data_IF_811255742715
#
_entry.id   IF_811255742715
#
_cell.length_a   1.000
_cell.length_b   1.000
_cell.length_c   1.000
_cell.angle_alpha   90.00
_cell.angle_beta   90.00
_cell.angle_gamma   90.00
#
_symmetry.space_group_name_H-M   'P 1'
#
loop_
_entity.id
_entity.type
_entity.pdbx_description
1 polymer ?
#
# COMPACT_ATOMS: atom_id res chain seq x y z
N UNK A 1 50.80 7.98 13.87
CA UNK A 1 49.38 7.96 14.81
C UNK A 1 48.26 7.51 13.66
N UNK A 2 48.40 6.76 12.61
CA UNK A 2 47.81 6.51 11.66
C UNK A 2 45.88 6.82 11.95
N UNK A 3 45.49 7.42 11.15
CA UNK A 3 43.63 7.97 11.45
C UNK A 3 43.68 6.91 10.41
N UNK A 4 42.78 5.60 11.04
CA UNK A 4 41.91 4.91 10.02
C UNK A 4 41.27 5.40 9.74
N UNK A 5 41.32 5.45 7.98
CA UNK A 5 40.05 6.08 7.43
C UNK A 5 39.03 5.01 7.87
N UNK A 6 37.71 5.63 7.66
CA UNK A 6 36.21 5.25 8.13
C UNK A 6 36.36 4.22 6.97
N UNK A 7 36.17 3.32 6.75
CA UNK A 7 35.41 2.25 5.57
C UNK A 7 34.68 2.85 5.49
N UNK A 8 34.18 2.96 3.62
CA UNK A 8 33.19 3.71 3.05
C UNK A 8 31.71 2.94 3.32
N UNK A 9 30.89 3.43 3.73
CA UNK A 9 29.52 3.14 3.77
C UNK A 9 29.53 1.58 2.64
N UNK A 10 28.36 0.31 2.90
CA UNK A 10 28.73 -0.67 1.61
C UNK A 10 27.73 0.12 0.66
N UNK A 11 28.05 0.41 -0.52
CA UNK A 11 27.13 0.92 -1.62
C UNK A 11 26.30 -0.25 -1.19
N UNK A 12 24.89 0.67 -1.80
CA UNK A 12 23.70 -0.11 -1.61
C UNK A 12 23.97 -1.17 -2.59
N UNK A 13 23.20 -2.30 -2.69
CA UNK A 13 23.11 -3.14 -3.83
C UNK A 13 21.68 -2.97 -4.59
N UNK A 14 21.67 -2.67 -6.02
CA UNK A 14 20.43 -2.35 -6.43
C UNK A 14 20.53 -3.75 -7.51
N UNK A 15 19.08 -4.49 -7.42
CA UNK A 15 18.88 -5.62 -8.22
C UNK A 15 17.80 -4.59 -9.09
N UNK A 16 18.23 -4.95 -10.26
CA UNK A 16 17.08 -4.11 -11.62
C UNK A 16 16.43 -4.70 -12.19
N UNK A 17 15.17 -4.70 -11.69
CA UNK A 17 13.88 -5.37 -12.30
C UNK A 17 13.64 -5.26 -13.94
N UNK A 18 12.83 -6.13 -14.83
CA UNK A 18 12.51 -5.27 -16.02
C UNK A 18 10.74 -6.02 -15.82
N UNK A 19 9.88 -5.62 -16.71
CA UNK A 19 8.51 -6.20 -17.20
C UNK A 19 8.44 -7.70 -16.71
N UNK A 20 9.45 -8.81 -17.27
CA UNK A 20 9.03 -9.74 -17.21
C UNK A 20 9.44 -10.13 -15.79
N UNK A 21 10.23 -9.60 -15.18
CA UNK A 21 10.50 -9.80 -13.65
C UNK A 21 9.52 -9.43 -12.43
N UNK A 22 8.72 -8.44 -12.96
CA UNK A 22 7.39 -7.73 -12.73
C UNK A 22 6.25 -8.80 -12.48
N UNK A 23 6.08 -9.20 -13.48
CA UNK A 23 4.89 -10.26 -14.15
C UNK A 23 4.89 -11.47 -13.57
N UNK A 24 6.59 -11.85 -13.27
CA UNK A 24 6.36 -13.26 -12.90
C UNK A 24 5.62 -13.27 -11.02
N UNK A 25 6.37 -11.93 -10.54
CA UNK A 25 5.45 -12.16 -9.51
C UNK A 25 4.35 -11.73 -9.36
N UNK A 26 3.31 -10.89 -10.22
CA UNK A 26 2.30 -10.23 -10.40
C UNK A 26 1.23 -11.47 -10.61
N UNK A 27 1.34 -11.94 -11.30
CA UNK A 27 0.71 -12.82 -11.74
C UNK A 27 -0.20 -13.90 -10.94
N UNK A 28 1.16 -14.47 -10.35
CA UNK A 28 0.48 -15.21 -8.57
C UNK A 28 -0.15 -14.94 -7.52
N UNK A 29 0.23 -13.30 -7.65
CA UNK A 29 -0.55 -12.36 -6.50
C UNK A 29 -1.64 -12.27 -6.71
N UNK A 30 -2.19 -11.67 -8.01
CA UNK A 30 -3.65 -11.61 -9.21
C UNK A 30 -4.56 -12.68 -8.41
N UNK A 31 -4.24 -13.77 -8.80
CA UNK A 31 -4.45 -14.94 -8.61
C UNK A 31 -4.95 -15.95 -7.00
N UNK A 32 -3.48 -15.61 -6.38
CA UNK A 32 -4.13 -16.28 -5.04
C UNK A 32 -4.48 -14.92 -4.17
N UNK A 33 -4.15 -13.83 -4.13
CA UNK A 33 -4.59 -13.29 -3.27
C UNK A 33 -5.58 -11.84 -3.73
N UNK A 34 -5.23 -11.23 -4.77
CA UNK A 34 -6.13 -10.11 -5.33
C UNK A 34 -7.64 -10.70 -5.71
N UNK A 35 -7.22 -11.72 -6.50
CA UNK A 35 -8.61 -12.36 -6.73
C UNK A 35 -9.53 -12.71 -5.78
N UNK A 36 -9.22 -13.63 -4.87
CA UNK A 36 -10.21 -14.12 -3.45
C UNK A 36 -10.57 -12.56 -2.73
N UNK A 37 -10.00 -11.77 -2.67
CA UNK A 37 -10.45 -10.28 -2.23
C UNK A 37 -11.44 -9.95 -2.88
N UNK A 38 -11.16 -9.95 -4.37
CA UNK A 38 -12.37 -9.58 -5.49
C UNK A 38 -13.74 -9.87 -5.02
N UNK A 39 -13.72 -11.26 -5.34
CA UNK A 39 -14.74 -12.94 -4.77
C UNK A 39 -15.14 -12.14 -3.38
N UNK A 40 -14.46 -12.10 -2.26
CA UNK A 40 -14.88 -12.18 -1.30
C UNK A 40 -16.16 -10.97 -1.17
N UNK A 41 -14.93 -9.71 -1.33
CA UNK A 41 -16.19 -8.09 -1.49
C UNK A 41 -17.42 -8.31 -2.44
N UNK A 42 -16.97 -9.27 -3.85
CA UNK A 42 -18.34 -9.20 -4.85
C UNK A 42 -19.50 -9.52 -4.12
N UNK A 43 -19.11 -11.17 -3.13
CA UNK A 43 -20.23 -11.88 -2.67
C UNK A 43 -20.42 -11.36 -1.36
N UNK A 44 -20.09 -9.83 -0.90
CA UNK A 44 -20.33 -9.56 0.13
C UNK A 44 -20.85 -8.18 -0.20
N UNK A 45 -20.97 -7.52 -1.12
CA UNK A 45 -21.63 -6.69 -1.65
C UNK A 45 -22.96 -7.00 -2.56
N UNK A 46 -23.02 -8.59 -3.20
CA UNK A 46 -24.47 -9.09 -3.68
C UNK A 46 -25.27 -9.00 -2.35
N UNK A 47 -24.56 -9.97 -1.66
CA UNK A 47 -25.40 -10.28 -0.16
C UNK A 47 -26.02 -9.34 0.45
N UNK A 48 -25.27 -8.37 0.63
CA UNK A 48 -25.92 -6.66 1.47
C UNK A 48 -26.88 -6.28 0.74
N UNK A 49 -26.82 -6.31 -0.13
CA UNK A 49 -27.71 -5.53 -1.41
C UNK A 49 -27.01 -4.15 -1.74
N UNK A 50 -25.77 -4.26 -1.64
CA UNK A 50 -24.68 -2.71 -1.78
C UNK A 50 -24.51 -2.09 -0.78
N UNK A 51 -24.48 -2.88 0.12
CA UNK A 51 -24.51 -2.02 1.57
C UNK A 51 -23.37 -0.71 1.92
N UNK A 52 -24.27 0.74 2.28
CA UNK A 52 -23.22 1.36 2.08
C UNK A 52 -22.06 1.93 2.68
N UNK A 53 -21.82 0.30 4.04
CA UNK A 53 -20.43 0.15 5.06
C UNK A 53 -19.09 -0.07 3.71
N UNK A 54 -19.60 -1.04 2.57
CA UNK A 54 -18.59 -1.57 2.11
C UNK A 54 -17.54 -0.18 1.23
N UNK A 55 -18.85 0.95 1.15
CA UNK A 55 -17.51 2.41 0.73
C UNK A 55 -17.55 2.17 -1.05
N UNK A 56 -18.49 1.19 -1.83
CA UNK A 56 -18.01 1.57 -3.03
C UNK A 56 -19.04 2.94 -3.86
N UNK A 57 -19.81 3.09 -2.83
CA UNK A 57 -20.15 5.21 -2.98
C UNK A 57 -19.48 5.82 -3.35
N UNK A 58 -19.34 7.18 -3.81
CA UNK A 58 -18.44 8.43 -3.66
C UNK A 58 -18.78 9.06 -2.73
N UNK A 59 -19.56 9.05 -1.63
CA UNK A 59 -18.93 9.44 0.09
C UNK A 59 -19.07 10.96 -0.36
N UNK A 60 -19.05 11.83 0.63
CA UNK A 60 -18.56 13.51 0.17
C UNK A 60 -17.63 13.33 -0.94
N UNK A 61 -17.95 13.70 -2.08
CA UNK A 61 -16.42 13.48 -3.21
C UNK A 61 -15.43 14.54 -3.14
N UNK A 62 -16.28 16.05 -2.42
CA UNK A 62 -15.08 16.87 -2.00
C UNK A 62 -14.23 16.46 -1.13
N UNK A 63 -14.40 16.16 -0.31
CA UNK A 63 -13.82 15.34 0.96
C UNK A 63 -13.05 14.33 0.26
N UNK A 64 -13.07 13.43 0.04
CA UNK A 64 -12.45 12.53 -0.73
C UNK A 64 -11.74 12.91 -1.67
N UNK A 65 -11.60 13.92 -3.06
CA UNK A 65 -10.74 14.59 -3.61
C UNK A 65 -10.12 15.19 -3.28
N UNK A 66 -9.85 16.34 -2.22
CA UNK A 66 -9.14 16.93 -1.30
C UNK A 66 -8.17 16.02 -0.22
N UNK A 67 -8.96 14.78 0.48
CA UNK A 67 -8.42 13.94 1.04
C UNK A 67 -6.72 13.19 -0.05
N UNK A 68 -7.27 12.96 -1.02
CA UNK A 68 -6.69 12.21 -1.75
C UNK A 68 -5.52 13.25 -2.58
N UNK A 69 -5.91 14.34 -3.25
CA UNK A 69 -4.75 15.38 -3.44
C UNK A 69 -3.39 15.36 -2.42
N UNK A 70 -4.14 15.82 -1.12
CA UNK A 70 -2.77 15.88 0.16
C UNK A 70 -2.30 14.56 0.12
N UNK A 71 -3.22 13.72 0.31
CA UNK A 71 -3.10 12.12 0.87
C UNK A 71 -1.65 11.41 0.06
N UNK A 72 -2.16 11.61 -1.06
CA UNK A 72 -1.08 10.64 -2.12
C UNK A 72 0.04 11.32 -1.86
N UNK A 73 0.59 12.49 -2.32
CA UNK A 73 1.53 13.11 -2.37
C UNK A 73 2.75 12.39 -1.41
N UNK A 74 1.86 13.15 -0.05
CA UNK A 74 1.98 12.97 1.25
C UNK A 74 3.07 11.19 1.56
N UNK A 75 1.48 10.48 1.33
CA UNK A 75 1.96 8.82 1.06
C UNK A 75 3.28 8.69 0.25
N UNK A 76 3.09 8.81 -1.00
CA UNK A 76 4.18 8.69 -1.45
C UNK A 76 5.37 9.52 -1.06
N UNK A 77 6.15 10.39 -0.99
CA UNK A 77 6.61 10.81 -0.24
C UNK A 77 7.67 10.06 1.02
N UNK A 78 6.75 10.07 2.00
CA UNK A 78 6.87 9.38 3.35
C UNK A 78 6.94 7.81 2.98
N UNK A 79 6.37 6.85 2.21
CA UNK A 79 6.98 5.33 2.11
C UNK A 79 7.94 5.07 1.39
N UNK A 80 8.30 6.38 0.14
CA UNK A 80 9.75 6.25 -0.41
C UNK A 80 11.14 6.57 0.51
N UNK A 81 10.38 7.53 1.47
CA UNK A 81 11.77 7.79 2.81
C UNK A 81 11.73 6.92 3.46
N UNK A 82 10.65 6.33 4.32
CA UNK A 82 11.24 4.31 4.95
C UNK A 82 12.02 4.11 3.83
N UNK A 83 11.25 3.59 2.80
CA UNK A 83 12.02 2.72 1.72
C UNK A 83 13.80 3.00 1.35
N UNK A 84 13.95 4.12 1.66
CA UNK A 84 15.39 4.31 1.84
C UNK A 84 15.93 3.96 2.71
N UNK A 85 15.36 4.37 3.82
CA UNK A 85 15.92 3.94 5.31
C UNK A 85 16.25 2.71 5.94
N UNK A 86 15.06 1.59 5.25
CA UNK A 86 15.09 -0.07 5.56
C UNK A 86 16.22 0.38 4.25
N UNK A 87 16.24 0.48 3.05
CA UNK A 87 17.23 0.03 2.22
C UNK A 87 18.50 0.56 2.57
N UNK A 88 18.81 1.39 3.74
CA UNK A 88 20.11 1.69 4.03
C UNK A 88 20.50 0.69 4.91
N UNK A 89 19.60 0.04 5.86
CA UNK A 89 20.61 -1.44 6.61
C UNK A 89 20.43 -2.31 6.13
N UNK A 90 19.33 -2.38 5.07
CA UNK A 90 19.42 -4.01 4.46
C UNK A 90 20.76 -3.74 3.27
N UNK A 91 21.31 -2.96 2.57
CA UNK A 91 22.17 -2.94 1.75
C UNK A 91 21.35 -3.06 0.74
N UNK A 92 20.41 -3.14 -0.12
CA UNK A 92 19.72 -3.99 -1.53
C UNK A 92 18.94 -3.51 -1.05
N UNK A 93 18.06 -3.15 -2.80
CA UNK A 93 16.78 -2.60 -2.71
C UNK A 93 16.45 -2.78 -4.69
N UNK A 94 15.52 -3.66 -4.54
CA UNK A 94 14.80 -3.96 -5.78
C UNK A 94 14.40 -2.35 -6.93
N UNK A 95 14.94 -2.07 -7.75
CA UNK A 95 14.52 -1.42 -8.10
C UNK A 95 14.01 -1.73 -10.43
N UNK A 96 12.92 -0.72 -10.46
CA UNK A 96 12.88 -0.77 -12.01
C UNK A 96 14.19 -0.48 -12.81
N UNK A 97 14.37 -1.12 -13.72
CA UNK A 97 15.46 -0.93 -14.61
C UNK A 97 15.12 0.42 -15.63
N UNK A 98 14.33 0.59 -15.89
CA UNK A 98 13.38 1.73 -16.78
C UNK A 98 12.61 2.33 -16.27
N UNK A 99 11.43 3.21 -17.07
CA UNK A 99 10.35 3.88 -16.47
C UNK A 99 9.43 2.75 -17.41
N UNK A 100 9.16 2.29 -18.00
CA UNK A 100 8.31 1.26 -18.72
C UNK A 100 8.39 0.76 -17.10
N UNK A 101 9.34 0.00 -16.70
CA UNK A 101 9.20 -1.39 -15.91
C UNK A 101 7.83 -0.67 -14.51
N UNK A 102 8.76 0.48 -14.13
CA UNK A 102 8.23 1.16 -13.08
C UNK A 102 6.41 1.77 -13.18
N UNK A 103 6.56 2.16 -14.75
CA UNK A 103 5.35 2.41 -14.88
C UNK A 103 4.26 1.09 -15.20
N UNK A 104 4.42 0.09 -15.55
CA UNK A 104 3.78 -1.25 -15.43
C UNK A 104 3.33 -1.77 -14.32
N UNK A 105 4.60 -1.43 -13.16
CA UNK A 105 4.12 -1.92 -11.82
C UNK A 105 3.14 -0.91 -11.13
N UNK A 106 3.13 0.51 -11.45
CA UNK A 106 2.51 1.22 -11.30
C UNK A 106 0.88 0.82 -11.51
N UNK A 107 0.56 0.77 -12.81
CA UNK A 107 -0.22 0.25 -13.34
C UNK A 107 -1.36 -0.79 -12.69
N UNK A 108 -0.12 -1.75 -12.08
CA UNK A 108 -0.35 -3.33 -10.82
C UNK A 108 -1.19 -2.13 -9.84
N UNK A 109 -0.42 -1.56 -9.46
CA UNK A 109 -0.86 -1.36 -7.63
C UNK A 109 -1.98 -0.68 -7.44
N UNK A 110 -2.24 0.27 -9.32
CA UNK A 110 -3.93 1.28 -9.41
C UNK A 110 -4.76 -0.32 -9.26
N UNK A 111 -4.74 -1.11 -9.30
CA UNK A 111 -5.57 -2.24 -9.59
C UNK A 111 -5.55 -2.79 -7.76
N UNK A 112 -4.18 -3.42 -7.45
CA UNK A 112 -3.89 -4.05 -6.26
C UNK A 112 -4.49 -2.74 -4.93
N UNK A 113 -4.32 -1.94 -4.85
CA UNK A 113 -4.86 -0.68 -3.70
C UNK A 113 -6.53 -1.15 -3.45
N UNK A 114 -7.54 -0.73 -4.05
CA UNK A 114 -8.43 -0.38 -4.74
C UNK A 114 -8.89 -1.65 -4.11
N UNK A 115 -8.49 -3.01 -4.20
CA UNK A 115 -8.58 -3.85 -4.16
C UNK A 115 -8.36 -4.46 -2.68
N UNK A 116 -7.40 -4.20 -2.18
CA UNK A 116 -6.82 -4.46 -0.92
C UNK A 116 -7.93 -3.43 -0.12
N UNK A 117 -8.06 -2.77 -0.47
CA UNK A 117 -8.87 -1.83 0.28
C UNK A 117 -10.35 -1.73 0.51
N UNK A 118 -10.61 -2.34 -0.57
CA UNK A 118 -12.26 -2.89 -0.75
C UNK A 118 -11.81 -4.22 0.56
N UNK A 119 -11.57 -5.22 0.30
CA UNK A 119 -11.37 -6.05 1.51
C UNK A 119 -11.49 -5.70 2.77
N UNK A 120 -9.91 -5.04 2.74
CA UNK A 120 -9.99 -4.63 4.31
C UNK A 120 -10.39 -3.77 5.02
N UNK A 121 -11.04 -2.42 4.19
CA UNK A 121 -11.48 -0.83 4.56
C UNK A 121 -13.42 -1.16 4.43
N UNK A 122 -13.62 -1.53 3.17
CA UNK A 122 -14.59 -1.68 2.83
C UNK A 122 -15.31 -3.21 3.53
N UNK A 123 -14.77 -4.26 3.32
CA UNK A 123 -15.36 -5.46 3.98
C UNK A 123 -15.20 -6.03 5.47
N UNK A 124 -13.91 -5.33 5.56
CA UNK A 124 -13.14 -6.76 7.12
C UNK A 124 -13.32 -4.88 8.24
N UNK A 125 -12.93 -3.70 8.25
CA UNK A 125 -13.42 -2.87 8.73
C UNK A 125 -15.05 -2.10 9.10
N UNK A 126 -15.56 -2.09 7.57
CA UNK A 126 -16.77 -1.54 7.56
C UNK A 126 -17.90 -2.64 8.31
N UNK A 127 -17.58 -3.89 7.89
CA UNK A 127 -18.26 -5.31 8.28
C UNK A 127 -18.34 -5.66 9.81
N UNK A 128 -17.27 -5.64 9.95
CA UNK A 128 -17.38 -5.67 11.65
C UNK A 128 -17.63 -4.64 12.75
N UNK A 129 -16.85 -3.41 11.92
CA UNK A 129 -17.51 -1.92 12.80
C UNK A 129 -19.00 -1.61 12.97
N UNK A 130 -19.53 -2.78 11.29
CA UNK A 130 -22.03 -2.21 11.58
C UNK A 130 -21.97 -3.41 12.51
N UNK A 131 -21.13 -4.49 12.87
CA UNK A 131 -21.44 -5.18 13.49
C UNK A 131 -21.06 -5.38 15.06
N UNK A 132 -19.93 -4.48 15.66
CA UNK A 132 -19.75 -4.54 16.44
C UNK A 132 -19.70 -2.57 16.85
N UNK A 133 -18.92 -1.91 16.72
CA UNK A 133 -18.41 -0.61 17.11
C UNK A 133 -17.64 -0.29 15.76
N UNK A 134 -16.73 1.06 15.53
CA UNK A 134 -16.19 1.05 14.47
C UNK A 134 -15.11 0.91 14.90
N UNK A 135 -14.62 1.56 16.06
CA UNK A 135 -12.89 1.44 16.80
C UNK A 135 -12.75 -0.51 16.48
N UNK A 136 -13.58 -1.76 16.93
CA UNK A 136 -13.11 -2.59 16.68
C UNK A 136 -13.25 -3.12 15.40
N UNK A 137 -13.93 -2.53 14.45
CA UNK A 137 -13.32 -2.81 13.12
C UNK A 137 -11.94 -2.70 12.91
N UNK A 138 -11.49 -1.04 12.94
CA UNK A 138 -10.98 -0.42 12.24
C UNK A 138 -9.00 -1.29 13.03
N UNK A 139 -9.13 -2.05 14.52
CA UNK A 139 -8.47 -2.71 15.35
C UNK A 139 -8.10 -4.24 14.46
N UNK A 140 -9.04 -4.85 14.11
CA UNK A 140 -9.37 -6.04 13.38
C UNK A 140 -8.82 -6.14 12.05
N UNK A 141 -9.22 -4.99 11.18
CA UNK A 141 -9.03 -4.80 9.93
C UNK A 141 -7.44 -4.34 9.79
N UNK A 142 -6.87 -3.93 10.81
CA UNK A 142 -5.43 -3.17 10.51
C UNK A 142 -4.79 -4.67 10.92
N UNK A 143 -4.84 -5.11 12.03
CA UNK A 143 -4.61 -6.12 12.61
C UNK A 143 -4.21 -7.16 11.55
N UNK A 144 -5.27 -7.88 10.63
CA UNK A 144 -5.46 -8.37 9.55
C UNK A 144 -4.81 -8.16 8.17
N UNK A 145 -4.50 -7.05 8.10
CA UNK A 145 -3.82 -5.92 6.88
C UNK A 145 -2.03 -6.24 7.29
N UNK A 146 -1.53 -6.09 8.44
CA UNK A 146 -0.43 -6.50 9.04
C UNK A 146 -0.16 -7.91 8.64
N UNK A 147 -1.20 -8.43 9.37
CA UNK A 147 -0.63 -10.00 9.82
C UNK A 147 -0.44 -10.91 8.31
N UNK A 148 -1.35 -9.76 7.24
CA UNK A 148 -1.99 -10.44 5.78
C UNK A 148 -0.03 -10.28 5.20
N UNK A 149 0.77 -9.09 5.60
CA UNK A 149 1.62 -8.68 4.68
C UNK A 149 3.06 -9.77 5.77
N UNK A 150 2.74 -9.95 6.76
CA UNK A 150 3.69 -11.12 7.34
C UNK A 150 3.70 -12.70 7.01
N UNK A 151 2.31 -12.71 6.60
CA UNK A 151 2.25 -14.02 6.03
C UNK A 151 2.72 -14.17 4.19
N UNK A 152 2.61 -12.87 3.66
CA UNK A 152 3.46 -12.19 2.67
C UNK A 152 4.44 -12.76 2.72
N UNK A 153 5.95 -12.74 3.40
CA UNK A 153 6.92 -13.79 3.98
C UNK A 153 7.68 -12.00 4.17
N UNK A 154 7.47 -10.70 4.67
CA UNK A 154 7.68 -9.40 4.58
C UNK A 154 8.77 -9.30 5.67
N UNK A 155 9.54 -8.87 5.78
CA UNK A 155 10.22 -8.66 6.74
C UNK A 155 9.46 -7.99 8.06
N UNK A 156 10.06 -8.45 9.58
CA UNK A 156 9.17 -7.27 10.57
C UNK A 156 9.29 -5.88 9.99
N UNK A 157 10.86 -5.13 10.12
CA UNK A 157 10.95 -4.06 9.53
C UNK A 157 9.07 -3.02 8.30
N UNK A 158 9.54 -4.22 7.42
CA UNK A 158 8.56 -3.60 6.11
C UNK A 158 7.22 -3.68 6.65
N UNK A 159 7.23 -4.88 7.60
CA UNK A 159 5.48 -5.22 7.88
C UNK A 159 4.85 -4.23 9.25
N UNK A 160 5.60 -3.69 9.93
CA UNK A 160 5.88 -2.42 10.75
C UNK A 160 5.26 -1.27 9.93
N UNK A 161 6.53 -0.98 8.63
CA UNK A 161 6.33 0.31 7.50
C UNK A 161 4.74 0.21 7.35
N UNK A 162 4.24 -0.93 6.82
CA UNK A 162 3.05 -1.17 6.13
C UNK A 162 1.83 -0.77 7.28
N UNK A 163 2.09 -1.03 7.97
CA UNK A 163 1.21 -0.57 9.46
C UNK A 163 1.20 0.77 9.39
N UNK A 164 2.12 1.71 9.75
CA UNK A 164 1.87 2.94 9.63
C UNK A 164 1.51 4.20 7.97
N UNK A 165 1.27 3.01 7.36
CA UNK A 165 0.20 3.22 6.39
C UNK A 165 -1.11 3.04 6.45
N UNK A 166 -1.32 1.43 6.93
CA UNK A 166 -3.07 0.94 7.09
C UNK A 166 -3.49 1.57 8.13
N UNK A 167 -2.97 2.00 9.46
CA UNK A 167 -3.70 2.98 10.80
C UNK A 167 -4.50 4.78 9.70
N UNK A 168 -3.59 5.58 8.91
CA UNK A 168 -4.38 6.55 8.98
C UNK A 168 -5.14 6.44 7.84
N UNK A 169 -4.83 5.33 7.16
CA UNK A 169 -6.23 4.72 5.76
C UNK A 169 -7.31 4.44 6.97
N UNK A 170 -6.83 3.49 7.75
CA UNK A 170 -8.54 2.82 8.65
C UNK A 170 -8.89 4.20 9.10
N UNK A 171 -8.18 5.06 9.61
CA UNK A 171 -8.77 6.19 10.44
C UNK A 171 -9.32 7.43 9.30
N UNK A 172 -9.06 7.28 8.37
CA UNK A 172 -9.42 8.29 7.13
C UNK A 172 -10.57 7.39 6.90
N UNK A 173 -10.85 5.93 6.84
CA UNK A 173 -11.95 5.23 6.05
C UNK A 173 -13.01 5.32 7.18
N UNK A 174 -13.02 5.91 8.50
CA UNK A 174 -13.73 5.79 9.40
C UNK A 174 -14.00 7.72 9.71
N UNK A 175 -13.15 8.40 9.67
CA UNK A 175 -13.63 9.75 10.12
C UNK A 175 -14.09 10.47 9.04
N UNK A 176 -13.27 10.34 7.81
CA UNK A 176 -13.54 11.34 7.03
C UNK A 176 -15.39 11.91 6.48
N UNK A 177 -15.50 13.20 6.35
CA UNK A 177 -16.98 13.62 6.66
C UNK A 177 -17.91 12.48 5.79
N UNK A 178 -18.96 12.14 5.86
CA UNK A 178 -19.55 11.76 5.08
C UNK A 178 -19.80 10.25 4.83
N UNK A 179 -20.81 9.69 4.15
CA UNK A 179 -20.84 8.16 4.10
C UNK A 179 -19.19 7.73 3.75
N UNK A 180 -19.02 6.14 4.05
CA UNK A 180 -17.78 5.85 4.30
C UNK A 180 -17.85 5.71 2.95
N UNK A 181 -16.39 6.21 2.11
CA UNK A 181 -15.62 5.76 0.71
C UNK A 181 -14.23 5.18 0.77
N UNK A 182 -14.52 4.23 -0.16
CA UNK A 182 -12.68 3.95 -0.43
C UNK A 182 -12.18 4.51 -1.69
N UNK A 183 -12.77 5.70 -2.05
CA UNK A 183 -12.33 6.34 -3.43
C UNK A 183 -10.28 7.39 -2.61
N UNK A 184 -10.59 8.03 -1.24
CA UNK A 184 -10.14 8.70 -1.22
C UNK A 184 -8.68 7.83 -0.50
N UNK A 185 -9.18 6.92 -0.09
CA UNK A 185 -8.23 5.93 0.74
C UNK A 185 -7.34 4.76 -0.37
N UNK A 186 -8.04 4.28 -1.52
CA UNK A 186 -7.41 3.59 -2.25
C UNK A 186 -6.43 4.75 -2.74
N UNK A 187 -6.88 6.18 -3.60
CA UNK A 187 -5.79 6.74 -3.82
C UNK A 187 -4.75 7.02 -3.39
N UNK A 188 -4.55 6.91 -1.77
CA UNK A 188 -3.56 7.35 -1.13
C UNK A 188 -2.68 5.79 -0.84
N UNK A 189 -3.81 4.30 -0.68
CA UNK A 189 -2.60 3.48 -0.72
C UNK A 189 -2.01 3.50 -1.93
N UNK A 190 -2.71 3.54 -3.58
CA UNK A 190 -2.08 3.17 -4.39
C UNK A 190 -0.64 4.38 -4.81
N UNK A 191 -0.69 5.24 -4.14
CA UNK A 191 0.56 6.05 -3.52
C UNK A 191 1.21 5.57 -2.77
N UNK A 192 1.12 5.38 -1.64
CA UNK A 192 2.38 4.78 -0.57
C UNK A 192 2.67 3.37 -1.26
N UNK A 193 2.00 2.32 -2.04
CA UNK A 193 2.43 1.37 -2.67
C UNK A 193 3.36 1.73 -3.58
N UNK A 194 2.87 2.98 -4.26
CA UNK A 194 4.16 3.10 -5.65
C UNK A 194 5.13 3.95 -4.78
N UNK A 195 5.24 4.71 -3.50
CA UNK A 195 6.27 5.41 -3.06
C UNK A 195 7.19 4.32 -2.63
N UNK A 196 6.57 3.51 -1.75
CA UNK A 196 7.45 1.85 -1.21
C UNK A 196 8.18 1.26 -2.29
N UNK A 197 7.55 0.82 -3.14
CA UNK A 197 7.84 -0.31 -4.47
C UNK A 197 7.84 0.44 -5.59
N UNK A 198 8.61 -0.20 -6.42
CA UNK A 198 8.32 0.02 -7.99
C UNK A 198 9.05 1.56 -8.24
N UNK A 199 7.82 2.41 -8.46
CA UNK A 199 8.16 3.95 -9.06
C UNK A 199 8.89 4.44 -7.52
N UNK A 200 8.83 4.17 -6.50
CA UNK A 200 9.47 5.49 -5.09
C UNK A 200 11.16 4.86 -5.59
N UNK A 201 11.86 3.43 -5.61
CA UNK A 201 12.91 2.79 -5.74
C UNK A 201 13.53 3.42 -7.07
N UNK A 202 12.70 3.32 -8.01
CA UNK A 202 13.04 4.24 -9.49
C UNK A 202 13.27 5.45 -9.12
N UNK A 203 12.78 6.44 -8.68
CA UNK A 203 12.95 7.93 -8.37
C UNK A 203 14.05 7.91 -7.52
N UNK A 204 14.21 6.99 -5.89
CA UNK A 204 15.41 7.17 -5.45
C UNK A 204 16.79 7.48 -6.31
N UNK A 205 16.74 5.97 -7.36
CA UNK A 205 17.93 5.62 -8.28
C UNK A 205 17.98 7.17 -8.68
N UNK A 206 17.18 7.47 -9.12
CA UNK A 206 17.17 8.82 -10.09
C UNK A 206 17.62 10.34 -9.74
N UNK A 207 17.74 10.12 -8.33
CA UNK A 207 18.09 11.14 -7.56
C UNK A 207 18.99 10.81 -7.00
N UNK A 208 19.69 10.14 -7.38
CA UNK A 208 21.32 9.12 -6.44
C UNK A 208 21.38 9.25 -5.09
N UNK A 209 20.36 8.91 -4.63
CA UNK A 209 19.57 8.74 -2.79
C UNK A 209 20.17 7.10 -2.57
N UNK A 210 20.50 6.30 -3.64
CA UNK A 210 20.78 5.02 -3.25
C UNK A 210 21.69 4.24 -4.55
#
# INVERSE_FOLDING_TARGET
MDSATATPPPSTRLVLTRIPDSWAWMRPDLLVRLMPFAIAFAVAYAWSGGAGWLGLGPGNLTVQLVFAAVAAPTMFAAAAAVQLRLTRSRGTLLVPAGADDAWFQAAFYALNGPLEEGFFRGLVQGGIGITFVPPVGLVIATAAYVLYHRLGRWTWPETLATALVGVPLGLAFWLLPGPPSLLGVSVAHIAATCGFLGPGPYLLRKLKLV
#
